data_IF_634836500693
#
_entry.id   IF_634836500693
#
_cell.length_a   1.000
_cell.length_b   1.000
_cell.length_c   1.000
_cell.angle_alpha   90.00
_cell.angle_beta   90.00
_cell.angle_gamma   90.00
#
_symmetry.space_group_name_H-M   'P 1'
#
loop_
_entity.id
_entity.type
_entity.pdbx_description
1 polymer ?
#
# COMPACT_ATOMS: atom_id res chain seq x y z
N UNK A 1 -27.03 12.30 -19.22
CA UNK A 1 -26.39 12.74 -18.63
C UNK A 1 -25.39 11.69 -17.42
N UNK A 2 -24.54 13.03 -17.01
CA UNK A 2 -23.21 12.63 -16.31
C UNK A 2 -23.43 12.41 -15.36
N UNK A 3 -22.78 10.99 -14.40
CA UNK A 3 -22.92 11.33 -13.07
C UNK A 3 -21.45 11.64 -12.80
N UNK A 4 -21.42 11.81 -11.65
CA UNK A 4 -20.18 12.50 -10.71
C UNK A 4 -19.10 11.42 -10.48
N UNK A 5 -18.16 11.57 -10.50
CA UNK A 5 -17.23 10.63 -10.08
C UNK A 5 -17.76 9.71 -9.19
N UNK A 6 -17.98 10.38 -7.78
CA UNK A 6 -18.42 9.79 -6.72
C UNK A 6 -19.66 9.02 -7.17
N UNK A 7 -20.91 9.47 -7.97
CA UNK A 7 -21.80 8.17 -7.97
C UNK A 7 -21.58 7.29 -9.04
N UNK A 8 -20.38 7.49 -10.01
CA UNK A 8 -19.66 6.44 -10.46
C UNK A 8 -19.37 5.41 -10.29
N UNK A 9 -18.60 5.45 -8.73
CA UNK A 9 -18.14 4.77 -7.96
C UNK A 9 -18.75 4.27 -6.94
N UNK A 10 -19.94 4.59 -6.38
CA UNK A 10 -21.05 4.35 -5.84
C UNK A 10 -21.84 3.00 -7.16
N UNK A 11 -22.47 3.61 -7.94
CA UNK A 11 -22.99 2.83 -8.61
C UNK A 11 -22.01 1.55 -9.24
N UNK A 12 -20.83 1.53 -9.23
CA UNK A 12 -19.57 0.49 -9.78
C UNK A 12 -19.75 -0.55 -8.34
N UNK A 13 -19.57 0.08 -7.40
CA UNK A 13 -19.49 -0.90 -5.92
C UNK A 13 -20.97 -1.27 -5.98
N UNK A 14 -21.99 -1.04 -6.20
CA UNK A 14 -23.57 -1.56 -5.63
C UNK A 14 -23.55 -2.71 -6.82
N UNK A 15 -22.96 -2.21 -7.83
CA UNK A 15 -23.42 -3.38 -8.99
C UNK A 15 -22.43 -4.73 -8.98
N UNK A 16 -21.30 -4.50 -8.32
CA UNK A 16 -20.33 -5.63 -7.66
C UNK A 16 -20.88 -6.29 -6.56
N UNK A 17 -21.43 -5.81 -5.87
CA UNK A 17 -22.17 -6.45 -4.78
C UNK A 17 -23.74 -7.00 -5.08
N UNK A 18 -24.22 -7.09 -6.35
CA UNK A 18 -25.63 -7.68 -6.30
C UNK A 18 -25.25 -8.81 -6.73
N UNK A 19 -24.36 -9.75 -7.01
CA UNK A 19 -24.03 -11.34 -6.96
C UNK A 19 -23.27 -11.57 -6.21
N UNK A 20 -23.38 -10.57 -5.03
CA UNK A 20 -22.81 -11.35 -3.28
C UNK A 20 -21.48 -12.23 -3.48
N UNK A 21 -20.68 -11.37 -3.90
CA UNK A 21 -19.45 -12.00 -4.47
C UNK A 21 -18.16 -13.00 -3.56
N UNK A 22 -18.10 -14.13 -3.63
CA UNK A 22 -16.95 -13.92 -2.21
C UNK A 22 -15.90 -13.58 -2.07
N UNK A 23 -15.17 -12.93 -3.01
CA UNK A 23 -14.13 -12.20 -3.00
C UNK A 23 -14.38 -11.10 -3.63
N UNK A 24 -14.28 -9.88 -3.28
CA UNK A 24 -14.39 -8.11 -3.80
C UNK A 24 -13.17 -7.86 -4.04
N UNK A 25 -12.66 -6.98 -4.97
CA UNK A 25 -11.86 -6.12 -5.64
C UNK A 25 -12.00 -5.10 -5.88
N UNK A 26 -11.10 -4.29 -5.03
CA UNK A 26 -11.52 -2.61 -5.40
C UNK A 26 -10.22 -2.00 -5.75
N UNK A 27 -9.99 -1.16 -6.91
CA UNK A 27 -9.08 -0.49 -6.95
C UNK A 27 -9.08 1.18 -6.53
N UNK A 28 -8.61 1.29 -5.65
CA UNK A 28 -8.50 2.71 -4.95
C UNK A 28 -10.03 3.65 -4.97
N UNK A 29 -10.65 2.49 -4.16
CA UNK A 29 -12.11 2.92 -3.74
C UNK A 29 -12.12 4.07 -2.88
N UNK A 30 -11.58 4.20 -2.19
CA UNK A 30 -11.41 5.71 -1.60
C UNK A 30 -11.18 7.47 -2.26
N UNK A 31 -10.39 7.09 -2.98
CA UNK A 31 -10.22 7.78 -4.38
C UNK A 31 -11.09 8.87 -4.73
N UNK A 32 -11.09 10.26 -4.54
CA UNK A 32 -12.49 11.17 -4.24
C UNK A 32 -13.85 11.20 -3.59
N UNK A 33 -13.77 10.38 -2.42
CA UNK A 33 -14.20 10.36 -1.57
C UNK A 33 -14.19 11.33 -0.94
N UNK A 34 -15.18 12.12 -0.35
CA UNK A 34 -15.58 12.83 1.38
C UNK A 34 -15.99 11.72 2.05
N UNK A 35 -16.19 12.91 3.39
CA UNK A 35 -15.77 12.19 4.74
C UNK A 35 -17.06 10.90 5.11
N UNK A 36 -17.71 11.28 4.42
CA UNK A 36 -19.32 10.60 4.32
C UNK A 36 -19.21 9.43 4.20
N UNK A 37 -18.38 9.64 2.51
CA UNK A 37 -18.57 8.57 1.34
C UNK A 37 -17.46 7.50 2.14
N UNK A 38 -16.49 8.09 2.41
CA UNK A 38 -15.43 6.99 3.48
C UNK A 38 -15.84 6.24 4.38
N UNK A 39 -16.59 6.48 5.42
CA UNK A 39 -17.26 5.49 6.18
C UNK A 39 -18.33 5.10 6.04
N UNK A 40 -18.85 5.04 4.68
CA UNK A 40 -19.97 3.87 3.74
C UNK A 40 -18.94 2.90 3.27
N UNK A 41 -17.69 3.04 3.00
CA UNK A 41 -16.78 2.32 2.56
C UNK A 41 -16.27 1.73 3.45
N UNK A 42 -15.68 2.20 4.64
CA UNK A 42 -15.74 1.30 5.33
C UNK A 42 -16.46 -0.06 6.16
N UNK A 43 -17.58 1.03 6.41
CA UNK A 43 -18.97 -0.19 7.03
C UNK A 43 -18.82 -1.11 5.98
N UNK A 44 -19.28 -1.14 4.62
CA UNK A 44 -19.28 -1.76 3.78
C UNK A 44 -17.94 -3.32 3.70
N UNK A 45 -16.97 -2.48 4.07
CA UNK A 45 -15.50 -3.63 3.88
C UNK A 45 -15.96 -4.43 5.19
N UNK A 46 -16.08 -3.97 6.50
CA UNK A 46 -16.43 -4.56 7.71
C UNK A 46 -17.42 -5.57 7.55
N UNK A 47 -18.47 -5.18 7.35
CA UNK A 47 -20.42 -5.91 6.56
C UNK A 47 -19.42 -7.36 5.53
N UNK A 48 -18.80 -7.04 4.73
CA UNK A 48 -18.33 -7.79 3.90
C UNK A 48 -17.67 -8.55 4.78
N UNK A 49 -16.79 -8.38 5.34
CA UNK A 49 -15.33 -9.31 5.66
C UNK A 49 -16.19 -10.18 6.96
N UNK A 50 -17.20 -9.54 8.03
CA UNK A 50 -17.53 -10.47 8.53
C UNK A 50 -18.67 -11.42 8.44
N UNK A 51 -19.07 -11.58 7.17
CA UNK A 51 -19.77 -12.21 5.94
C UNK A 51 -18.72 -13.85 5.44
N UNK A 52 -17.59 -13.91 6.42
CA UNK A 52 -16.26 -14.64 6.05
C UNK A 52 -15.44 -14.68 4.20
N UNK A 53 -16.19 -13.37 3.78
CA UNK A 53 -16.01 -13.01 2.68
C UNK A 53 -14.76 -11.98 2.32
N UNK A 54 -13.96 -12.18 1.55
CA UNK A 54 -12.81 -11.80 1.32
C UNK A 54 -12.79 -10.20 0.33
N UNK A 55 -11.96 -9.11 1.06
CA UNK A 55 -11.87 -7.95 0.29
C UNK A 55 -10.26 -7.96 0.06
N UNK A 56 -10.02 -7.73 -1.54
CA UNK A 56 -8.37 -7.47 -1.40
C UNK A 56 -8.64 -5.61 -1.86
N UNK A 57 -7.97 -5.04 -1.54
CA UNK A 57 -8.02 -3.34 -2.04
C UNK A 57 -6.55 -2.79 -2.35
N UNK A 58 -6.33 -2.02 -3.69
CA UNK A 58 -5.07 -1.36 -3.86
C UNK A 58 -5.31 0.17 -3.52
N UNK A 59 -4.21 0.73 -3.00
CA UNK A 59 -3.85 2.05 -2.80
C UNK A 59 -2.81 2.56 -2.51
N UNK A 60 -2.86 3.64 -2.92
CA UNK A 60 -1.35 4.58 -2.55
C UNK A 60 -1.14 5.54 -1.76
N UNK A 61 -2.33 6.26 -0.92
CA UNK A 61 -2.56 5.94 0.53
C UNK A 61 -2.57 5.06 1.77
N UNK A 62 -0.84 4.91 2.16
CA UNK A 62 -0.88 4.46 3.71
C UNK A 62 -2.01 5.18 4.53
N UNK A 63 -2.33 6.22 5.20
CA UNK A 63 -3.10 6.86 6.08
C UNK A 63 -4.97 5.92 5.99
N UNK A 64 -5.00 6.12 5.10
CA UNK A 64 -6.52 5.26 4.32
C UNK A 64 -6.67 3.77 4.63
N UNK A 65 -5.33 3.29 4.01
CA UNK A 65 -4.90 1.92 3.70
C UNK A 65 -5.21 1.49 5.70
N UNK A 66 -4.83 2.25 6.54
CA UNK A 66 -4.30 1.67 8.11
C UNK A 66 -5.85 1.84 8.20
N UNK A 67 -6.80 3.58 8.43
CA UNK A 67 -7.84 3.81 8.57
C UNK A 67 -9.05 2.65 8.30
N UNK A 68 -9.42 2.21 6.99
CA UNK A 68 -10.15 0.78 6.09
C UNK A 68 -9.84 -0.29 7.30
N UNK A 69 -8.29 -0.76 7.13
CA UNK A 69 -7.90 -1.68 7.83
C UNK A 69 -8.56 -1.99 9.48
N UNK A 70 -8.40 -0.52 9.77
CA UNK A 70 -8.75 -1.13 11.15
C UNK A 70 -10.37 -1.33 11.67
N UNK A 71 -11.34 -1.61 10.71
CA UNK A 71 -12.35 -2.15 11.18
C UNK A 71 -12.83 -3.55 10.69
N UNK A 72 -11.46 -4.16 10.33
CA UNK A 72 -11.51 -5.61 9.93
C UNK A 72 -10.78 -6.49 11.04
N UNK A 73 -11.34 -7.68 11.01
CA UNK A 73 -10.45 -8.37 11.88
C UNK A 73 -9.34 -9.11 11.08
N UNK A 74 -8.26 -9.29 11.58
CA UNK A 74 -6.89 -10.27 11.35
C UNK A 74 -6.64 -9.12 9.66
N UNK A 75 -6.65 -7.91 9.70
CA UNK A 75 -5.94 -7.62 8.25
C UNK A 75 -4.81 -7.77 7.75
N UNK A 76 -4.25 -8.10 6.16
CA UNK A 76 -3.06 -8.61 6.04
C UNK A 76 -3.03 -6.94 5.08
N UNK A 77 -1.92 -6.42 5.54
CA UNK A 77 -1.15 -5.09 4.70
C UNK A 77 0.09 -5.70 3.91
N UNK A 78 -0.25 -5.43 2.83
CA UNK A 78 1.17 -5.96 1.77
C UNK A 78 1.57 -4.32 0.96
N UNK A 79 3.37 -4.63 0.73
CA UNK A 79 3.52 -3.37 -0.30
C UNK A 79 3.96 -3.87 -1.46
N UNK A 80 3.49 -3.49 -2.65
CA UNK A 80 3.70 -3.90 -3.81
C UNK A 80 5.35 -2.87 -4.33
N UNK A 81 6.71 -3.25 -4.78
CA UNK A 81 7.59 -2.61 -5.27
C UNK A 81 8.54 -3.82 -6.19
N UNK A 82 8.70 -2.99 -7.11
CA UNK A 82 9.40 -3.88 -7.97
C UNK A 82 8.86 -5.25 -8.46
N UNK A 83 7.58 -5.10 -8.78
CA UNK A 83 6.50 -6.37 -8.83
C UNK A 83 6.96 -7.29 -7.79
N UNK A 84 7.46 -6.80 -6.97
CA UNK A 84 7.07 -8.15 -5.44
C UNK A 84 6.12 -7.52 -4.28
N UNK A 85 5.71 -8.55 -3.87
CA UNK A 85 4.64 -8.18 -2.30
C UNK A 85 5.48 -8.39 -0.97
N UNK A 86 5.99 -7.28 -0.36
CA UNK A 86 6.31 -7.44 0.78
C UNK A 86 4.82 -7.55 1.98
N UNK A 87 4.53 -8.64 2.63
CA UNK A 87 3.59 -8.47 3.64
C UNK A 87 4.18 -7.75 5.03
N UNK A 88 3.23 -7.03 5.47
CA UNK A 88 3.57 -6.68 7.25
C UNK A 88 2.96 -8.28 8.00
N UNK A 89 4.51 -8.87 8.49
CA UNK A 89 4.04 -9.42 9.93
C UNK A 89 3.64 -9.03 10.84
N UNK A 90 2.64 -9.30 11.26
CA UNK A 90 1.68 -9.34 12.19
C UNK A 90 2.44 -10.55 13.42
N UNK A 91 3.66 -10.29 13.10
CA UNK A 91 4.63 -11.17 14.27
C UNK A 91 4.63 -10.68 16.10
N UNK A 92 3.26 -11.04 16.28
CA UNK A 92 2.40 -10.76 17.62
C UNK A 92 3.64 -12.63 18.27
N UNK A 93 3.47 -13.64 18.08
CA UNK A 93 4.50 -15.28 18.35
C UNK A 93 5.81 -15.35 18.38
N UNK A 94 6.65 -14.06 18.30
CA UNK A 94 8.12 -14.24 18.08
C UNK A 94 8.66 -13.47 19.64
N UNK A 95 7.64 -12.85 20.51
CA UNK A 95 7.95 -11.96 21.79
C UNK A 95 8.21 -12.86 23.22
N UNK A 96 9.44 -14.28 22.66
CA UNK A 96 9.88 -15.27 23.48
C UNK A 96 11.16 -15.13 23.78
N UNK A 97 11.51 -14.44 24.69
CA UNK A 97 12.88 -14.83 25.42
C UNK A 97 13.85 -13.69 24.61
N UNK A 98 14.17 -12.67 24.97
CA UNK A 98 15.41 -11.92 25.18
C UNK A 98 15.52 -10.38 25.66
N UNK A 99 15.48 -10.35 27.10
CA UNK A 99 15.85 -9.18 27.71
C UNK A 99 17.49 -8.79 27.27
N UNK A 100 17.49 -7.27 26.66
CA UNK A 100 18.48 -6.20 26.36
C UNK A 100 17.88 -5.36 25.99
N UNK A 101 17.87 -4.02 26.43
CA UNK A 101 18.31 -3.01 26.26
C UNK A 101 18.91 -1.69 24.66
N UNK A 102 17.99 -1.19 24.22
CA UNK A 102 18.64 0.09 23.83
C UNK A 102 18.02 0.28 22.73
N UNK A 103 17.13 1.68 22.82
CA UNK A 103 17.24 3.02 22.49
C UNK A 103 18.72 3.37 21.54
N UNK A 104 19.03 2.57 20.50
CA UNK A 104 20.32 3.49 20.53
C UNK A 104 20.93 3.20 18.65
N UNK A 105 20.90 3.69 17.53
CA UNK A 105 20.97 3.55 16.30
C UNK A 105 21.98 2.86 15.83
N UNK A 106 22.10 1.79 14.55
CA UNK A 106 22.68 1.21 13.66
C UNK A 106 22.50 1.78 12.43
N UNK A 107 23.48 2.65 11.68
CA UNK A 107 24.41 2.43 10.66
C UNK A 107 23.70 2.00 9.76
N UNK A 108 23.32 3.17 8.53
CA UNK A 108 23.06 3.01 7.00
C UNK A 108 24.53 2.49 6.77
N UNK A 109 25.01 1.40 6.13
CA UNK A 109 25.88 0.82 5.57
C UNK A 109 26.07 2.01 3.94
N UNK A 110 26.90 2.69 3.50
CA UNK A 110 26.50 3.39 2.17
C UNK A 110 27.55 2.17 1.44
N UNK A 111 26.22 1.60 0.99
CA UNK A 111 26.93 0.76 -0.61
C UNK A 111 27.53 1.80 -1.55
N UNK A 112 29.07 1.86 -2.05
CA UNK A 112 29.95 2.22 -2.37
C UNK A 112 29.41 3.48 -3.65
N UNK A 113 29.73 4.24 -4.21
CA UNK A 113 29.48 4.99 -5.53
C UNK A 113 30.09 4.30 -6.41
N UNK A 114 29.46 4.23 -7.72
CA UNK A 114 30.03 3.72 -8.71
C UNK A 114 31.29 4.73 -9.15
N UNK A 115 32.41 4.22 -9.44
CA UNK A 115 33.76 5.08 -10.04
C UNK A 115 33.33 6.30 -11.35
N UNK A 116 33.80 7.32 -11.16
CA UNK A 116 34.17 7.86 -12.52
C UNK A 116 34.19 7.52 -13.36
N UNK A 117 33.94 7.67 -14.88
CA UNK A 117 33.99 7.29 -15.92
C UNK A 117 35.66 7.81 -16.55
N UNK A 118 36.63 7.00 -17.01
CA UNK A 118 37.84 8.32 -17.46
C UNK A 118 37.43 9.27 -18.61
N UNK A 119 37.75 10.39 -18.57
CA UNK A 119 37.98 11.56 -19.27
C UNK A 119 39.10 11.01 -20.49
N UNK A 120 39.03 11.85 -21.65
CA UNK A 120 39.20 11.54 -23.21
C UNK A 120 40.23 11.85 -22.95
N UNK A 121 41.81 11.44 -23.97
CA UNK A 121 43.24 11.98 -23.50
C UNK A 121 43.34 13.16 -24.25
N UNK A 122 43.19 14.28 -23.47
CA UNK A 122 44.42 15.26 -24.08
C UNK A 122 45.32 15.11 -25.41
N UNK A 123 45.08 15.92 -26.50
CA UNK A 123 45.96 15.80 -27.13
C UNK A 123 46.91 17.59 -27.57
N UNK A 124 48.10 16.86 -26.58
CA UNK A 124 48.76 17.94 -26.90
C UNK A 124 49.87 18.23 -28.42
N UNK A 125 49.06 18.65 -29.13
CA UNK A 125 49.42 19.34 -30.19
C UNK A 125 50.65 20.64 -30.46
N UNK A 126 52.11 20.10 -30.47
CA UNK A 126 53.23 21.40 -30.56
C UNK A 126 53.12 21.77 -31.50
N UNK A 127 53.54 23.45 -31.55
CA UNK A 127 54.07 24.09 -32.60
C UNK A 127 54.03 24.30 -33.86
N UNK A 128 53.31 25.00 -34.84
CA UNK A 128 53.80 25.71 -35.72
C UNK A 128 53.45 27.10 -36.11
#
# INVERSE_FOLDING_TARGET
RTLSNGMQKRASIARALLHQPRILLMDEPESGLDSESLAMLKSLVADWTALGRAVVMTTHNTQLAGSITAVVDSPRIGQMVHGKVRFQNNDRENAGDNGGNGLAGQEIEQEGEPSPSPAPPESSGTRR
#
